data_IF_390539231659
#
_entry.id   IF_390539231659
#
_cell.length_a   1.000
_cell.length_b   1.000
_cell.length_c   1.000
_cell.angle_alpha   90.00
_cell.angle_beta   90.00
_cell.angle_gamma   90.00
#
_symmetry.space_group_name_H-M   'P 1'
#
loop_
_entity.id
_entity.type
_entity.pdbx_description
1 polymer ?
#
# COMPACT_ATOMS: atom_id res chain seq x y z
N UNK A 1 -46.96 -9.06 -0.66
CA UNK A 1 -46.21 -8.65 -1.86
C UNK A 1 -45.23 -8.00 -1.20
N UNK A 2 -43.63 -8.42 -0.76
CA UNK A 2 -42.93 -7.42 -0.04
C UNK A 2 -41.71 -7.00 -0.34
N UNK A 3 -41.66 -6.02 -1.28
CA UNK A 3 -40.34 -5.64 -2.16
C UNK A 3 -39.40 -6.05 -1.56
N UNK A 4 -38.13 -6.54 -1.21
CA UNK A 4 -36.77 -6.47 -0.38
C UNK A 4 -36.51 -5.25 -0.87
N UNK A 5 -35.89 -4.37 -0.44
CA UNK A 5 -35.03 -3.16 -0.02
C UNK A 5 -33.73 -3.58 -0.22
N UNK A 6 -33.30 -4.09 -1.40
CA UNK A 6 -31.69 -3.57 -2.06
C UNK A 6 -31.17 -2.50 -1.31
N UNK A 7 -30.75 -2.50 -0.54
CA UNK A 7 -29.74 -1.02 -0.16
C UNK A 7 -28.35 -1.57 -0.83
N UNK A 8 -28.51 -0.76 -1.64
CA UNK A 8 -27.48 -0.27 -2.71
C UNK A 8 -26.26 -0.28 -1.57
N UNK A 9 -25.26 -1.02 -1.55
CA UNK A 9 -24.05 0.22 -0.79
C UNK A 9 -23.12 -0.03 -1.87
N UNK A 10 -22.98 0.78 -2.62
CA UNK A 10 -21.94 1.28 -3.42
C UNK A 10 -20.70 2.33 -2.78
N UNK A 11 -21.00 2.71 -1.56
CA UNK A 11 -20.26 4.15 -1.03
C UNK A 11 -19.36 3.94 -0.71
N UNK A 12 -19.04 2.43 -0.37
CA UNK A 12 -17.66 2.64 1.09
C UNK A 12 -16.57 2.18 -0.23
N UNK A 13 -16.26 2.58 -1.03
CA UNK A 13 -14.97 2.03 -1.95
C UNK A 13 -14.74 3.08 -3.64
N UNK A 14 -15.50 4.46 -3.61
CA UNK A 14 -15.45 4.78 -4.43
C UNK A 14 -14.10 6.01 -4.35
N UNK A 15 -13.66 6.09 -3.05
CA UNK A 15 -11.97 6.57 -3.22
C UNK A 15 -11.02 5.68 -3.41
N UNK A 16 -11.20 4.84 -4.03
CA UNK A 16 -10.25 3.05 -4.62
C UNK A 16 -10.14 4.09 -6.37
N UNK A 17 -11.60 4.44 -6.74
CA UNK A 17 -11.04 4.63 -8.17
C UNK A 17 -10.32 5.05 -8.91
N UNK A 18 -9.08 5.94 -8.15
CA UNK A 18 -7.92 6.19 -9.10
C UNK A 18 -6.99 5.06 -8.94
N UNK A 19 -7.12 4.27 -7.77
CA UNK A 19 -5.91 3.01 -7.75
C UNK A 19 -6.19 2.26 -8.55
N UNK A 20 -7.72 1.75 -9.08
CA UNK A 20 -7.90 0.60 -9.91
C UNK A 20 -7.68 1.09 -10.84
N UNK A 21 -7.67 2.31 -11.51
CA UNK A 21 -7.63 2.78 -12.95
C UNK A 21 -6.06 2.95 -13.49
N UNK A 22 -5.26 3.01 -12.47
CA UNK A 22 -3.94 3.04 -11.96
C UNK A 22 -3.42 1.60 -12.24
N UNK A 23 -4.28 0.69 -11.84
CA UNK A 23 -3.61 -0.61 -11.93
C UNK A 23 -4.52 -1.74 -13.32
N UNK A 24 -5.29 -0.45 -13.88
CA UNK A 24 -6.10 -1.32 -14.93
C UNK A 24 -5.19 -0.49 -16.44
N UNK A 25 -4.52 0.36 -16.08
CA UNK A 25 -3.71 0.80 -17.21
C UNK A 25 -2.09 0.46 -17.42
N UNK A 26 -2.25 -0.40 -16.34
CA UNK A 26 -1.14 -1.14 -16.61
C UNK A 26 -0.37 -2.13 -17.68
N UNK A 27 0.27 -1.45 -19.20
CA UNK A 27 0.85 -2.34 -19.73
C UNK A 27 2.07 -2.77 -19.47
N UNK A 28 2.80 -1.61 -18.74
CA UNK A 28 4.46 -2.37 -18.91
C UNK A 28 4.89 -2.44 -17.11
N UNK A 29 4.08 -1.54 -16.52
CA UNK A 29 4.38 -1.47 -15.20
C UNK A 29 2.88 -1.71 -13.85
N UNK A 30 3.45 -3.09 -13.31
CA UNK A 30 2.40 -3.14 -12.22
C UNK A 30 2.69 -2.62 -10.84
N UNK A 31 3.57 -1.91 -10.91
CA UNK A 31 4.17 -1.16 -9.39
C UNK A 31 3.71 -0.21 -9.24
N UNK A 32 2.85 -0.13 -7.96
CA UNK A 32 2.29 1.21 -7.69
C UNK A 32 2.02 2.18 -6.80
N UNK A 33 2.71 3.16 -6.15
CA UNK A 33 2.60 3.43 -4.93
C UNK A 33 1.60 4.58 -4.74
N UNK A 34 0.70 3.78 -3.72
CA UNK A 34 -0.40 5.12 -3.22
C UNK A 34 0.00 5.77 -2.01
N UNK A 35 -0.21 7.10 -2.35
CA UNK A 35 0.14 7.96 -1.05
C UNK A 35 -1.06 8.33 -0.75
N UNK A 36 -1.06 7.77 0.87
CA UNK A 36 -1.94 8.09 2.26
C UNK A 36 -1.66 9.62 2.69
N UNK A 37 -2.60 10.57 2.89
CA UNK A 37 -2.27 11.91 3.79
C UNK A 37 -2.31 12.00 5.09
N UNK A 38 -2.59 10.73 5.14
CA UNK A 38 -2.48 10.27 7.17
C UNK A 38 -2.42 8.49 7.06
N UNK A 39 -1.70 8.47 8.44
CA UNK A 39 -1.82 6.83 8.64
C UNK A 39 -3.16 6.30 8.75
N UNK A 40 -3.50 4.99 7.84
CA UNK A 40 -4.37 4.44 7.95
C UNK A 40 -4.70 3.33 7.40
N UNK A 41 -4.21 2.61 8.55
CA UNK A 41 -3.69 1.02 8.13
C UNK A 41 -5.21 0.04 7.81
N UNK A 42 -6.01 0.76 8.56
CA UNK A 42 -8.15 0.10 8.42
C UNK A 42 -7.88 0.29 6.73
N UNK A 43 -7.87 0.75 6.13
CA UNK A 43 -8.22 1.87 5.02
C UNK A 43 -7.24 1.27 4.09
N UNK A 44 -5.67 0.64 4.06
CA UNK A 44 -4.87 -0.04 3.31
C UNK A 44 -5.36 -1.53 3.83
N UNK A 45 -6.05 -2.21 4.48
CA UNK A 45 -6.63 -3.61 4.44
C UNK A 45 -7.44 -3.28 3.86
N UNK A 46 -8.84 -2.68 3.74
CA UNK A 46 -9.89 -2.24 2.96
C UNK A 46 -9.27 -2.43 1.30
N UNK A 47 -8.58 -1.73 0.87
CA UNK A 47 -7.97 -1.64 -0.41
C UNK A 47 -7.26 -2.83 -0.32
N UNK A 48 -6.42 -3.45 0.14
CA UNK A 48 -6.40 -4.96 -0.74
C UNK A 48 -7.11 -5.65 -0.75
N UNK A 49 -8.10 -6.48 -0.19
CA UNK A 49 -9.26 -6.67 0.21
C UNK A 49 -10.45 -6.77 -0.47
N UNK A 50 -10.13 -5.11 -1.51
CA UNK A 50 -11.08 -4.75 -2.54
C UNK A 50 -10.47 -4.76 -3.67
N UNK A 51 -9.16 -4.99 -3.43
CA UNK A 51 -8.35 -5.44 -4.82
C UNK A 51 -8.44 -6.78 -5.14
N UNK A 52 -8.41 -7.47 -4.20
CA UNK A 52 -8.32 -9.01 -4.05
C UNK A 52 -7.14 -9.12 -4.11
N UNK A 53 -5.76 -8.73 -3.50
CA UNK A 53 -4.48 -8.67 -3.28
C UNK A 53 -4.27 -9.38 -1.82
N UNK A 54 -3.46 -9.86 -2.04
CA UNK A 54 -2.35 -10.14 -0.60
C UNK A 54 -1.65 -8.80 0.02
N UNK A 55 -2.44 -8.99 1.41
CA UNK A 55 -1.89 -7.91 2.28
C UNK A 55 -0.85 -8.42 2.98
N UNK A 56 0.01 -7.68 3.07
CA UNK A 56 1.25 -8.11 4.12
C UNK A 56 1.90 -7.01 5.18
N UNK A 57 1.58 -6.96 6.37
CA UNK A 57 2.41 -5.90 7.30
C UNK A 57 3.60 -6.44 7.04
N UNK A 58 4.66 -5.77 6.51
CA UNK A 58 5.91 -5.93 7.01
C UNK A 58 6.84 -6.16 8.38
N UNK A 59 6.23 -4.54 8.86
CA UNK A 59 6.51 -4.24 10.16
C UNK A 59 5.99 -6.03 11.04
N UNK A 60 4.95 -6.16 11.35
CA UNK A 60 3.91 -6.88 11.70
C UNK A 60 5.25 -8.46 11.29
N UNK A 61 4.79 -8.92 10.23
CA UNK A 61 5.48 -10.35 9.55
C UNK A 61 7.38 -10.06 9.89
N UNK A 62 7.98 -9.42 9.53
CA UNK A 62 9.37 -9.55 9.41
C UNK A 62 10.02 -8.83 10.38
N UNK A 63 9.67 -7.47 10.73
CA UNK A 63 10.84 -6.85 11.74
C UNK A 63 10.41 -6.99 12.88
N UNK A 64 8.70 -7.46 13.30
CA UNK A 64 8.94 -7.02 15.11
C UNK A 64 9.54 -8.36 15.48
N UNK A 65 9.63 -9.83 15.00
CA UNK A 65 9.69 -11.01 15.53
C UNK A 65 11.39 -10.89 15.68
N UNK A 66 11.96 -9.81 15.06
CA UNK A 66 13.69 -9.83 15.22
C UNK A 66 14.06 -8.73 16.07
N UNK A 67 13.42 -8.11 16.85
CA UNK A 67 13.01 -6.72 17.40
C UNK A 67 14.46 -5.80 17.36
N UNK A 68 15.74 -5.84 18.13
CA UNK A 68 16.59 -4.97 17.76
C UNK A 68 17.52 -5.31 17.10
N UNK A 69 16.94 -6.90 15.85
CA UNK A 69 18.22 -7.62 15.13
C UNK A 69 17.21 -6.64 13.51
N UNK A 70 16.50 -6.39 13.75
CA UNK A 70 15.56 -5.47 12.35
C UNK A 70 16.21 -4.31 11.95
N UNK A 71 17.18 -3.69 12.70
CA UNK A 71 18.10 -3.02 11.98
C UNK A 71 18.86 -3.28 10.83
N UNK A 72 18.93 -4.79 10.84
CA UNK A 72 20.17 -5.37 9.80
C UNK A 72 19.42 -6.14 8.68
N UNK A 73 18.26 -5.72 8.52
CA UNK A 73 17.52 -6.22 7.17
C UNK A 73 18.06 -5.17 6.33
N UNK A 74 18.12 -6.17 5.08
CA UNK A 74 18.46 -5.19 4.01
C UNK A 74 17.30 -5.22 3.39
N UNK A 75 17.00 -3.47 2.58
CA UNK A 75 16.37 -2.87 1.78
C UNK A 75 15.51 -3.69 0.77
N UNK A 76 16.40 -4.97 -0.04
CA UNK A 76 16.03 -5.91 -0.96
C UNK A 76 15.09 -7.02 -0.17
N UNK A 77 14.59 -6.76 0.83
CA UNK A 77 14.04 -7.54 1.98
C UNK A 77 12.12 -7.20 1.48
N UNK A 78 12.19 -6.28 1.03
CA UNK A 78 11.01 -5.39 0.60
C UNK A 78 10.39 -6.32 -0.64
N UNK A 79 10.96 -6.44 -1.42
CA UNK A 79 11.07 -7.01 -2.52
C UNK A 79 10.82 -8.51 -2.88
N UNK A 80 12.15 -8.88 -1.77
CA UNK A 80 12.04 -10.56 -1.42
C UNK A 80 10.28 -11.19 -1.36
N UNK A 81 9.56 -10.24 0.11
CA UNK A 81 8.52 -10.68 0.80
C UNK A 81 7.54 -10.14 -0.18
N UNK A 82 7.75 -9.22 -1.13
CA UNK A 82 6.36 -8.88 -1.87
C UNK A 82 6.02 -9.81 -3.13
N UNK A 83 7.24 -10.50 -3.92
CA UNK A 83 7.87 -11.74 -4.43
C UNK A 83 7.06 -12.75 -3.82
N UNK A 84 7.49 -13.43 -3.00
CA UNK A 84 6.99 -14.86 -2.14
C UNK A 84 5.04 -14.64 -1.87
N UNK A 85 4.59 -13.04 -1.99
CA UNK A 85 3.32 -13.06 -1.35
C UNK A 85 2.40 -12.94 -2.63
N UNK A 86 2.96 -12.33 -3.49
CA UNK A 86 2.90 -12.79 -4.84
C UNK A 86 2.69 -14.27 -5.98
N UNK A 87 3.83 -15.15 -5.62
CA UNK A 87 3.62 -16.51 -5.71
C UNK A 87 2.15 -17.22 -5.19
N UNK A 88 1.79 -16.46 -4.06
CA UNK A 88 0.52 -17.10 -3.21
C UNK A 88 -0.17 -16.78 -3.72
N UNK A 89 -0.47 -15.43 -4.74
CA UNK A 89 -2.40 -14.60 -5.04
C UNK A 89 -2.13 -13.81 -6.28
N UNK A 90 -3.29 -13.43 -6.51
CA UNK A 90 -2.68 -12.34 -7.96
C UNK A 90 -2.17 -11.02 -7.78
N UNK A 91 -1.18 -10.97 -6.75
CA UNK A 91 -0.66 -9.68 -6.73
C UNK A 91 -0.76 -8.92 -5.04
N UNK A 92 0.32 -8.04 -4.43
CA UNK A 92 0.64 -7.84 -2.94
C UNK A 92 0.19 -6.30 -2.44
N UNK A 93 -0.10 -6.06 -1.73
CA UNK A 93 -0.09 -4.66 -0.87
C UNK A 93 0.62 -4.75 0.06
N UNK A 94 1.69 -4.34 0.16
CA UNK A 94 3.11 -4.26 1.29
C UNK A 94 2.98 -3.21 1.87
N UNK A 95 1.90 -3.05 3.17
CA UNK A 95 1.92 -2.14 3.99
C UNK A 95 3.52 -1.94 5.30
N UNK A 96 3.32 -1.12 5.63
CA UNK A 96 4.71 -1.02 6.75
C UNK A 96 5.77 -0.73 6.35
N UNK A 97 6.11 -0.90 4.97
CA UNK A 97 7.48 -0.37 4.26
C UNK A 97 8.42 0.41 4.35
N UNK A 98 7.72 1.50 5.45
CA UNK A 98 8.02 3.00 5.40
C UNK A 98 8.87 2.55 7.09
N UNK A 99 8.80 1.50 7.58
CA UNK A 99 9.36 1.05 8.88
C UNK A 99 10.74 0.34 8.51
N UNK A 100 10.83 0.06 7.15
CA UNK A 100 12.30 -0.57 7.07
C UNK A 100 13.19 0.54 6.41
N UNK A 101 12.10 1.10 5.31
CA UNK A 101 12.96 2.00 4.56
C UNK A 101 13.43 3.51 5.49
N UNK A 102 12.82 3.31 6.48
CA UNK A 102 13.21 4.75 7.54
C UNK A 102 14.55 4.44 8.37
N UNK A 103 15.13 3.16 7.67
CA UNK A 103 16.48 2.92 8.24
C UNK A 103 17.54 3.16 7.50
N UNK A 104 16.99 3.77 6.43
CA UNK A 104 17.92 3.89 5.36
C UNK A 104 17.73 5.23 4.70
N UNK A 105 19.06 5.89 3.81
CA UNK A 105 19.47 7.02 3.38
C UNK A 105 18.36 7.57 2.63
N UNK A 106 18.05 8.92 2.29
CA UNK A 106 17.45 9.32 1.56
C UNK A 106 17.31 8.53 -0.02
N UNK A 107 18.61 8.40 -0.65
CA UNK A 107 19.28 7.87 -1.71
C UNK A 107 18.81 6.54 -2.28
N UNK A 108 18.43 6.02 -1.08
CA UNK A 108 18.08 4.62 -1.12
C UNK A 108 17.01 4.04 -0.95
N UNK A 109 16.22 5.27 -0.49
CA UNK A 109 14.46 5.03 -0.31
C UNK A 109 14.40 5.61 -1.83
N UNK A 110 14.48 7.09 -1.71
CA UNK A 110 14.01 7.32 -3.62
C UNK A 110 14.48 5.84 -4.43
N UNK A 111 15.76 5.46 -5.02
CA UNK A 111 15.82 4.30 -5.96
C UNK A 111 14.76 3.01 -5.30
N UNK A 112 14.38 3.00 -4.22
CA UNK A 112 13.63 1.78 -4.26
C UNK A 112 12.02 2.36 -4.84
N UNK A 113 11.82 3.31 -4.28
CA UNK A 113 10.50 3.96 -4.78
C UNK A 113 10.72 3.98 -6.59
N UNK A 114 11.36 4.09 -7.16
CA UNK A 114 11.94 4.22 -8.62
C UNK A 114 11.95 2.97 -8.93
N UNK A 115 12.24 1.87 -8.38
CA UNK A 115 12.51 0.82 -8.86
C UNK A 115 10.76 0.10 -8.45
N UNK A 116 10.58 0.50 -7.76
CA UNK A 116 8.91 -0.28 -7.89
C UNK A 116 7.87 0.60 -8.63
N UNK A 117 8.02 1.60 -9.10
CA UNK A 117 7.38 2.09 -10.17
C UNK A 117 7.15 1.46 -11.91
N UNK A 118 9.13 1.08 -11.77
CA UNK A 118 9.50 0.77 -13.14
C UNK A 118 8.88 -0.60 -13.94
N UNK A 119 9.12 -0.98 -14.91
CA UNK A 119 8.71 -2.33 -15.90
C UNK A 119 9.41 -3.48 -14.80
N UNK A 120 8.70 -4.72 -15.14
CA UNK A 120 9.19 -6.05 -14.44
C UNK A 120 8.26 -6.49 -13.94
N UNK A 121 7.35 -5.89 -13.04
CA UNK A 121 6.54 -6.47 -12.00
C UNK A 121 5.38 -7.55 -13.40
N UNK A 122 5.44 -8.86 -12.98
CA UNK A 122 4.40 -9.94 -13.44
C UNK A 122 3.01 -9.59 -12.45
N UNK A 123 2.98 -9.31 -11.74
CA UNK A 123 1.84 -9.13 -11.19
C UNK A 123 1.61 -7.67 -10.06
N UNK A 124 0.31 -7.13 -9.41
CA UNK A 124 0.53 -5.71 -9.36
C UNK A 124 0.93 -6.19 -7.75
N UNK A 125 2.04 -4.97 -7.43
CA UNK A 125 3.19 -4.83 -5.85
C UNK A 125 2.34 -3.23 -5.87
N UNK A 126 1.48 -3.32 -4.91
CA UNK A 126 1.13 -2.00 -4.21
C UNK A 126 1.88 -1.44 -2.89
N UNK A 127 2.54 -0.63 -3.02
CA UNK A 127 3.15 0.19 -1.83
C UNK A 127 2.27 1.35 -1.39
N UNK A 128 1.60 1.20 -0.02
CA UNK A 128 0.98 2.47 0.57
C UNK A 128 2.31 3.15 1.80
N UNK A 129 2.37 4.44 1.20
CA UNK A 129 2.85 5.04 2.04
C UNK A 129 2.29 6.63 2.00
N UNK A 130 3.02 7.04 3.61
CA UNK A 130 2.38 8.18 4.47
C UNK A 130 3.31 8.70 4.29
N UNK A 131 4.63 8.58 4.91
CA UNK A 131 5.91 9.24 5.27
C UNK A 131 6.65 9.44 3.78
N UNK A 132 7.62 10.11 3.75
CA UNK A 132 8.74 9.83 2.33
C UNK A 132 7.98 10.79 1.24
N UNK A 133 7.38 11.56 1.28
CA UNK A 133 6.33 12.19 -0.07
C UNK A 133 7.63 12.65 -1.05
N UNK A 134 9.10 13.24 -0.58
CA UNK A 134 9.70 14.21 -0.92
C UNK A 134 10.30 13.18 -1.92
N UNK A 135 10.74 11.96 -1.19
CA UNK A 135 11.29 10.14 -2.00
C UNK A 135 10.64 9.97 -3.10
N UNK A 136 9.44 10.40 -3.53
CA UNK A 136 8.67 9.90 -4.16
C UNK A 136 9.11 10.22 -5.89
N UNK A 137 9.27 9.13 -6.99
CA UNK A 137 9.39 10.08 -8.31
C UNK A 137 8.23 10.00 -8.77
N UNK A 138 8.65 11.95 -8.87
CA UNK A 138 7.84 12.85 -9.52
C UNK A 138 7.03 13.12 -10.91
N UNK A 139 5.96 13.15 -10.42
CA UNK A 139 5.07 12.93 -11.80
C UNK A 139 4.87 11.91 -12.22
N UNK A 140 4.93 10.76 -11.44
CA UNK A 140 4.66 9.54 -12.00
C UNK A 140 3.19 8.53 -11.91
N UNK A 141 2.71 8.51 -13.17
CA UNK A 141 1.77 8.05 -13.40
C UNK A 141 1.48 6.62 -12.18
N UNK A 142 2.73 6.21 -11.73
CA UNK A 142 2.41 5.08 -10.60
C UNK A 142 2.46 5.35 -9.32
N UNK A 143 2.13 7.03 -8.83
CA UNK A 143 2.25 7.16 -7.97
C UNK A 143 0.85 7.85 -7.71
N UNK A 144 -0.11 7.14 -6.76
CA UNK A 144 -1.45 7.73 -7.00
C UNK A 144 -1.55 8.62 -5.59
N UNK A 145 -1.90 9.68 -5.46
CA UNK A 145 -2.45 10.51 -4.35
C UNK A 145 -3.60 10.46 -3.98
N UNK A 146 -4.04 10.15 -2.71
CA UNK A 146 -5.61 10.46 -2.21
C UNK A 146 -5.57 11.45 -1.82
N UNK A 147 -6.97 11.75 -2.36
CA UNK A 147 -7.84 13.17 -2.05
C UNK A 147 -8.35 12.62 -0.30
N UNK A 148 -7.79 13.43 0.57
CA UNK A 148 -8.23 13.52 1.67
C UNK A 148 -9.90 13.68 2.30
N UNK A 149 -10.70 14.31 1.40
CA UNK A 149 -11.68 14.81 1.51
C UNK A 149 -12.83 13.42 0.90
N UNK A 150 -12.05 12.87 0.14
CA UNK A 150 -12.66 11.53 -0.65
C UNK A 150 -12.18 10.18 0.46
N UNK A 151 -11.31 10.23 1.49
CA UNK A 151 -11.58 9.32 2.19
C UNK A 151 -12.60 8.92 3.14
N UNK A 152 -13.09 7.72 3.47
CA UNK A 152 -14.37 7.74 4.56
C UNK A 152 -13.42 8.21 5.79
N UNK A 153 -14.57 8.88 6.72
CA UNK A 153 -14.47 9.38 7.99
C UNK A 153 -13.56 8.45 8.76
N UNK A 154 -12.63 8.89 9.72
CA UNK A 154 -12.18 7.82 10.89
C UNK A 154 -13.10 7.57 12.07
N UNK A 155 -13.17 6.39 12.29
CA UNK A 155 -13.98 6.64 13.17
C UNK A 155 -13.29 6.04 14.89
N UNK A 156 -14.09 7.12 15.40
CA UNK A 156 -13.71 6.65 17.08
C UNK A 156 -12.22 5.91 17.35
N UNK A 157 -13.06 4.68 17.49
CA UNK A 157 -11.83 3.83 17.51
C UNK A 157 -10.67 3.26 16.84
N UNK A 158 -10.56 4.00 15.59
CA UNK A 158 -9.17 3.68 14.50
C UNK A 158 -8.62 4.77 15.13
N UNK A 159 -8.72 6.01 15.33
CA UNK A 159 -8.27 7.15 16.13
C UNK A 159 -7.50 6.34 17.18
N UNK A 160 -8.50 5.85 18.19
CA UNK A 160 -7.72 5.17 19.59
C UNK A 160 -6.88 3.98 19.43
N UNK A 161 -6.73 3.37 18.33
CA UNK A 161 -5.77 2.44 18.10
C UNK A 161 -4.57 2.49 17.65
N UNK A 162 -4.42 4.12 16.84
CA UNK A 162 -3.42 4.45 16.50
C UNK A 162 -2.28 4.63 17.32
N UNK A 163 -3.05 5.79 18.44
CA UNK A 163 -2.34 6.03 19.49
C UNK A 163 -1.45 4.70 20.49
N UNK A 164 -1.21 3.63 20.18
CA UNK A 164 -0.27 2.47 21.04
C UNK A 164 0.92 1.81 20.75
#
# INVERSE_FOLDING_TARGET
MFEPNSVFKPKATHWLAPVRAALADAEDTRGLIVRFPSYRPDLVETMARSLGLVFVDFRKTCMAPLGFAAAKIPLGELTRVAIDAMERGSGVVLHNCEALLGLHAEERRAEWFSRLVSPGWEKPFVAPVTLFADDLPAKSPRVVELDPDRLPAENLLSRLAGLR
#
